data_IF_552672095359
#
_entry.id   IF_552672095359
#
_cell.length_a   1.000
_cell.length_b   1.000
_cell.length_c   1.000
_cell.angle_alpha   90.00
_cell.angle_beta   90.00
_cell.angle_gamma   90.00
#
_symmetry.space_group_name_H-M   'P 1'
#
loop_
_entity.id
_entity.type
_entity.pdbx_description
1 polymer ?
#
# COMPACT_ATOMS: atom_id res chain seq x y z
N UNK A 1 11.67 1.54 13.65
CA UNK A 1 12.76 2.92 14.77
C UNK A 1 12.19 2.17 16.51
N UNK A 2 13.35 2.43 16.92
CA UNK A 2 13.03 2.32 18.52
C UNK A 2 12.16 3.63 19.43
N UNK A 3 11.15 3.07 20.18
CA UNK A 3 10.60 3.79 21.06
C UNK A 3 11.50 4.56 22.11
N UNK A 4 11.53 6.21 22.44
CA UNK A 4 12.26 6.89 22.74
C UNK A 4 11.58 6.39 24.50
N UNK A 5 12.54 6.60 25.28
CA UNK A 5 12.51 5.69 26.83
C UNK A 5 11.02 6.02 27.54
N UNK A 6 10.61 7.35 27.71
CA UNK A 6 9.59 8.37 27.89
C UNK A 6 7.81 7.64 27.20
N UNK A 7 7.98 7.80 26.10
CA UNK A 7 7.23 7.17 25.36
C UNK A 7 6.49 5.53 25.61
N UNK A 8 7.89 4.74 25.76
CA UNK A 8 8.06 3.33 26.20
C UNK A 8 7.40 3.63 27.52
N UNK A 9 7.82 4.39 28.57
CA UNK A 9 7.48 4.14 29.60
C UNK A 9 5.95 4.61 29.84
N UNK A 10 5.19 5.54 29.21
CA UNK A 10 3.68 6.04 28.89
C UNK A 10 2.87 4.73 28.56
N UNK A 11 3.49 3.63 27.58
CA UNK A 11 3.24 2.52 26.92
C UNK A 11 3.00 1.53 27.74
N UNK A 12 3.83 1.14 28.71
CA UNK A 12 3.82 0.33 29.53
C UNK A 12 3.37 0.67 31.18
N UNK A 13 2.82 2.08 31.09
CA UNK A 13 2.17 2.36 32.28
C UNK A 13 1.14 1.51 32.41
N UNK A 14 0.68 0.72 34.13
CA UNK A 14 -0.22 -0.01 34.64
C UNK A 14 -1.86 0.66 33.86
N UNK A 15 -1.56 2.15 34.13
CA UNK A 15 -2.71 2.50 33.65
C UNK A 15 -2.98 2.97 32.23
N UNK A 16 -2.22 2.88 31.42
CA UNK A 16 -2.22 2.88 30.01
C UNK A 16 -2.85 1.81 29.52
N UNK A 17 -3.73 2.17 28.58
CA UNK A 17 -5.08 0.63 27.99
C UNK A 17 -4.68 0.55 26.50
N UNK A 18 -4.66 -0.48 26.45
CA UNK A 18 -4.21 -0.62 24.91
C UNK A 18 -5.51 -1.69 24.12
N UNK A 19 -6.63 -1.27 24.08
CA UNK A 19 -7.66 -2.16 23.50
C UNK A 19 -7.55 -2.67 22.31
N UNK A 20 -8.35 -3.22 21.15
CA UNK A 20 -8.78 -3.31 20.04
C UNK A 20 -8.22 -2.04 18.88
N UNK A 21 -8.81 -1.70 19.46
CA UNK A 21 -8.98 -0.73 18.27
C UNK A 21 -8.67 0.96 19.14
N UNK A 22 -8.17 0.95 20.23
CA UNK A 22 -8.05 2.48 20.81
C UNK A 22 -6.80 1.88 21.92
N UNK A 23 -5.36 2.86 21.75
CA UNK A 23 -4.50 3.48 23.18
C UNK A 23 -5.16 4.55 24.04
N UNK A 24 -5.30 4.49 25.06
CA UNK A 24 -5.65 5.79 26.10
C UNK A 24 -4.62 5.83 27.38
N UNK A 25 -4.17 6.65 27.17
CA UNK A 25 -3.33 7.01 28.41
C UNK A 25 -3.42 7.39 29.21
N UNK A 26 -2.47 7.89 30.46
CA UNK A 26 -3.00 9.31 30.94
C UNK A 26 -1.59 10.15 30.91
N UNK A 27 -2.23 11.49 31.25
CA UNK A 27 -2.14 12.80 31.22
C UNK A 27 -0.93 13.32 32.16
N UNK A 28 -0.36 13.19 32.92
CA UNK A 28 0.20 13.14 34.10
C UNK A 28 2.13 13.28 33.48
N UNK A 29 2.19 13.06 32.44
CA UNK A 29 3.92 13.16 31.67
C UNK A 29 3.95 14.34 31.06
N UNK A 30 5.19 14.84 30.68
CA UNK A 30 5.68 15.81 29.78
C UNK A 30 5.02 16.68 28.62
N UNK A 31 4.54 17.17 28.28
CA UNK A 31 3.93 17.65 26.89
C UNK A 31 5.21 17.61 25.41
N UNK A 32 6.38 17.42 25.59
CA UNK A 32 7.45 16.82 24.97
C UNK A 32 7.04 15.33 24.58
N UNK A 33 6.98 14.27 25.99
CA UNK A 33 6.75 13.35 25.57
C UNK A 33 5.30 13.25 24.35
N UNK A 34 4.20 13.58 25.13
CA UNK A 34 3.00 13.87 24.65
C UNK A 34 3.32 13.65 23.01
N UNK A 35 4.15 15.08 22.26
CA UNK A 35 4.21 15.34 21.27
C UNK A 35 5.17 13.91 20.67
N UNK A 36 5.71 13.47 21.13
CA UNK A 36 6.78 11.70 20.51
C UNK A 36 5.65 10.84 20.61
N UNK A 37 5.14 10.94 21.96
CA UNK A 37 3.60 9.83 21.57
C UNK A 37 2.59 9.58 20.74
N UNK A 38 2.42 11.10 20.42
CA UNK A 38 1.16 11.70 19.67
C UNK A 38 1.71 11.15 18.04
N UNK A 39 2.75 11.51 17.85
CA UNK A 39 3.61 11.48 16.46
C UNK A 39 3.75 9.67 15.90
N UNK A 40 4.04 9.27 17.27
CA UNK A 40 4.53 7.73 17.03
C UNK A 40 2.99 6.48 16.67
N UNK A 41 2.20 7.13 17.67
CA UNK A 41 1.08 6.62 16.94
C UNK A 41 -0.05 6.68 16.45
N UNK A 42 0.30 7.85 15.55
CA UNK A 42 -0.16 8.39 14.61
C UNK A 42 0.40 8.21 13.46
N UNK A 43 1.97 7.45 13.13
CA UNK A 43 2.77 7.04 12.27
C UNK A 43 2.11 5.53 11.84
N UNK A 44 1.62 4.75 13.28
CA UNK A 44 0.90 3.54 13.30
C UNK A 44 -0.39 3.61 12.83
N UNK A 45 -1.13 4.44 12.44
CA UNK A 45 -2.21 4.93 11.90
C UNK A 45 -3.36 5.26 12.67
N UNK A 46 -2.61 5.36 14.11
CA UNK A 46 -3.77 6.27 15.46
C UNK A 46 -4.50 7.51 14.96
N UNK A 47 -5.49 8.21 15.39
CA UNK A 47 -5.70 9.33 15.21
C UNK A 47 -6.12 9.95 16.90
N UNK A 48 -5.81 10.68 17.56
CA UNK A 48 -6.29 11.03 18.37
C UNK A 48 -7.22 11.96 18.28
N UNK A 49 -8.52 11.13 19.46
CA UNK A 49 -9.59 11.98 19.38
C UNK A 49 -9.80 12.83 20.52
N UNK A 50 -9.57 12.51 21.89
CA UNK A 50 -9.74 13.27 23.03
C UNK A 50 -8.93 12.24 24.55
N UNK A 51 -9.10 13.12 25.84
CA UNK A 51 -8.36 12.40 26.70
C UNK A 51 -9.34 11.03 27.21
N UNK A 52 -10.52 10.95 26.91
CA UNK A 52 -11.36 9.67 26.77
C UNK A 52 -11.35 8.89 26.15
N UNK A 53 -11.53 9.36 24.92
CA UNK A 53 -10.76 8.09 23.74
C UNK A 53 -9.31 8.05 23.13
N UNK A 54 -8.82 8.83 23.55
CA UNK A 54 -7.43 8.15 23.16
C UNK A 54 -7.03 8.42 21.79
N UNK A 55 -6.18 7.32 21.58
CA UNK A 55 -5.56 7.21 19.69
C UNK A 55 -6.37 5.94 19.34
N UNK A 56 -7.06 6.20 18.48
CA UNK A 56 -8.43 5.49 17.50
C UNK A 56 -8.05 4.84 16.51
N UNK A 57 -7.51 3.88 16.37
CA UNK A 57 -7.20 2.77 14.90
C UNK A 57 -8.41 2.57 14.09
N UNK A 58 -8.88 2.28 12.67
CA UNK A 58 -9.50 2.04 11.74
C UNK A 58 -8.89 0.51 11.84
N UNK A 59 -7.97 -0.33 12.76
CA UNK A 59 -7.78 -1.90 12.68
C UNK A 59 -7.44 -2.15 14.10
N UNK A 60 -7.95 -3.03 14.35
CA UNK A 60 -7.21 -3.73 15.57
C UNK A 60 -5.72 -3.24 15.83
N UNK A 61 -5.22 -2.91 16.50
CA UNK A 61 -4.11 -2.50 17.25
C UNK A 61 -3.16 -3.24 18.20
N UNK A 62 -4.15 -3.76 19.08
CA UNK A 62 -3.43 -3.94 20.46
C UNK A 62 -2.42 -5.24 20.10
N UNK A 63 -2.76 -6.37 19.85
CA UNK A 63 -1.74 -7.30 19.31
C UNK A 63 -0.89 -7.09 18.76
N UNK A 64 -0.20 -6.01 17.81
CA UNK A 64 0.17 -5.41 17.10
C UNK A 64 1.36 -4.52 17.68
N UNK A 65 0.82 -3.70 18.85
CA UNK A 65 1.66 -2.40 19.79
C UNK A 65 2.55 -3.81 21.09
N UNK A 66 1.66 -4.22 21.28
CA UNK A 66 1.65 -5.46 22.21
C UNK A 66 3.86 -6.32 21.82
N UNK A 67 3.20 -6.40 20.67
CA UNK A 67 4.70 -7.15 20.41
C UNK A 67 5.94 -5.75 19.87
N UNK A 68 4.91 -4.42 19.27
CA UNK A 68 6.06 -3.24 19.01
C UNK A 68 6.74 -2.88 20.04
N UNK A 69 6.14 -3.20 21.40
CA UNK A 69 6.87 -3.04 23.29
C UNK A 69 7.39 -4.42 23.34
N UNK A 70 7.45 -5.47 23.36
CA UNK A 70 7.84 -6.06 23.41
C UNK A 70 9.17 -6.21 22.32
N UNK A 71 9.60 -5.93 21.53
CA UNK A 71 10.33 -5.51 20.76
C UNK A 71 11.50 -4.44 21.15
N UNK A 72 10.84 -3.34 21.96
CA UNK A 72 11.14 -2.26 21.68
C UNK A 72 11.24 -1.25 20.46
N UNK A 73 10.81 -1.97 19.85
CA UNK A 73 10.68 -1.13 18.38
C UNK A 73 9.29 -1.32 17.59
N UNK A 74 9.21 -0.20 16.59
CA UNK A 74 7.71 0.13 15.91
C UNK A 74 8.27 0.51 14.78
N UNK A 75 7.56 -0.07 13.68
CA UNK A 75 7.37 0.32 12.40
C UNK A 75 6.64 1.52 12.13
N UNK A 76 7.58 2.74 11.60
CA UNK A 76 7.02 3.87 10.82
C UNK A 76 5.92 4.00 9.67
N UNK A 77 5.08 4.63 9.40
CA UNK A 77 4.19 4.60 7.93
C UNK A 77 5.49 4.10 6.73
N UNK A 78 6.53 4.91 7.23
CA UNK A 78 7.26 4.98 5.70
C UNK A 78 8.41 3.80 5.70
N UNK A 79 8.45 2.98 6.57
CA UNK A 79 9.36 1.98 6.61
C UNK A 79 7.93 0.93 5.68
N UNK A 80 6.75 0.66 6.42
CA UNK A 80 5.73 0.20 6.06
C UNK A 80 5.15 0.18 4.13
N UNK A 81 5.70 1.64 4.12
CA UNK A 81 5.18 2.14 2.68
C UNK A 81 3.65 2.18 2.66
N UNK A 82 2.83 2.26 3.50
CA UNK A 82 1.55 2.07 3.37
C UNK A 82 1.23 3.27 4.04
N UNK A 83 -0.24 4.09 2.90
CA UNK A 83 -0.87 5.09 2.82
C UNK A 83 -2.45 4.52 2.30
N UNK A 84 -3.47 5.09 3.52
CA UNK A 84 -4.70 4.35 2.79
C UNK A 84 -5.13 5.31 1.67
N UNK A 85 -5.47 4.77 0.52
CA UNK A 85 -5.90 5.29 -0.79
C UNK A 85 -7.28 6.24 -0.35
N UNK A 86 -7.32 7.59 -0.36
CA UNK A 86 -8.29 8.29 0.01
C UNK A 86 -9.36 8.27 -0.83
N UNK A 87 -10.43 7.84 -0.50
CA UNK A 87 -12.15 7.26 -1.24
C UNK A 87 -12.30 8.15 -2.70
N UNK A 88 -11.92 9.20 -2.98
CA UNK A 88 -11.92 9.96 -4.55
C UNK A 88 -11.03 9.28 -5.22
N UNK A 89 -9.69 9.44 -5.11
CA UNK A 89 -8.98 8.55 -6.13
C UNK A 89 -9.40 7.36 -6.13
N UNK A 90 -9.27 6.50 -5.00
CA UNK A 90 -10.02 5.08 -5.57
C UNK A 90 -10.85 4.72 -6.27
N UNK A 91 -11.91 5.92 -6.07
CA UNK A 91 -13.32 6.18 -7.28
C UNK A 91 -12.27 6.11 -8.44
N UNK A 92 -11.74 7.17 -9.03
CA UNK A 92 -10.94 7.34 -10.14
C UNK A 92 -10.27 6.76 -10.61
N UNK A 93 -9.15 5.80 -9.89
CA UNK A 93 -8.41 4.72 -10.35
C UNK A 93 -9.55 3.47 -10.70
N UNK A 94 -10.60 3.31 -10.15
CA UNK A 94 -11.56 2.42 -10.55
C UNK A 94 -12.15 3.17 -11.84
N UNK A 95 -12.20 4.24 -12.12
CA UNK A 95 -13.48 4.45 -13.37
C UNK A 95 -12.38 4.22 -14.27
N UNK A 96 -11.09 4.77 -14.13
CA UNK A 96 -9.68 5.00 -15.57
C UNK A 96 -9.72 3.45 -15.59
N UNK A 97 -9.63 2.16 -14.41
CA UNK A 97 -9.40 1.12 -14.80
C UNK A 97 -10.35 0.57 -15.61
N UNK A 98 -11.51 0.51 -15.67
CA UNK A 98 -13.03 0.51 -16.08
C UNK A 98 -13.13 -0.43 -15.83
N UNK A 99 -13.73 -0.78 -14.56
CA UNK A 99 -13.86 -1.93 -13.82
C UNK A 99 -15.25 -2.21 -13.85
N UNK A 100 -15.80 -3.08 -14.45
CA UNK A 100 -17.39 -3.38 -14.14
C UNK A 100 -17.45 -5.22 -14.09
N UNK A 101 -18.82 -5.48 -14.46
CA UNK A 101 -19.02 -7.13 -13.83
C UNK A 101 -18.52 -8.03 -14.80
N UNK A 102 -17.67 -8.99 -13.74
CA UNK A 102 -17.04 -10.50 -14.98
C UNK A 102 -15.83 -9.85 -14.90
N UNK A 103 -14.80 -8.80 -14.67
CA UNK A 103 -13.54 -8.44 -15.01
C UNK A 103 -12.65 -9.12 -13.62
N UNK A 104 -11.68 -9.90 -13.85
CA UNK A 104 -10.65 -10.34 -12.94
C UNK A 104 -9.65 -9.00 -12.41
N UNK A 105 -9.29 -8.98 -11.55
CA UNK A 105 -8.71 -7.68 -10.95
C UNK A 105 -7.72 -8.43 -10.07
N UNK A 106 -6.32 -8.03 -10.25
CA UNK A 106 -5.78 -8.06 -9.17
C UNK A 106 -5.26 -6.58 -8.55
N UNK A 107 -4.91 -7.20 -7.16
CA UNK A 107 -4.96 -5.62 -6.21
C UNK A 107 -3.47 -6.12 -5.61
N UNK A 108 -2.39 -5.76 -5.63
CA UNK A 108 -1.18 -6.78 -5.45
C UNK A 108 -0.59 -5.96 -3.94
N UNK A 109 -1.39 -5.04 -4.00
CA UNK A 109 -0.87 -4.19 -2.57
C UNK A 109 -2.11 -3.61 -2.16
N UNK A 110 -3.14 -4.35 -1.56
CA UNK A 110 -4.43 -4.41 -1.02
C UNK A 110 -4.61 -3.21 -0.02
N UNK A 111 -3.40 -3.55 0.97
CA UNK A 111 -3.59 -2.73 2.08
C UNK A 111 -4.86 -3.39 3.19
N UNK A 112 -5.31 -2.39 3.62
CA UNK A 112 -7.31 -2.25 4.56
C UNK A 112 -8.19 -2.38 3.61
N UNK A 113 -7.89 -2.73 2.12
CA UNK A 113 -9.27 -2.99 1.20
C UNK A 113 -9.70 -1.72 0.60
N UNK A 114 -8.81 -0.93 0.15
CA UNK A 114 -9.57 0.67 -0.17
C UNK A 114 -10.50 -0.03 -1.56
N UNK A 115 -9.36 -0.56 -2.63
CA UNK A 115 -10.07 -0.57 -3.87
C UNK A 115 -10.95 -1.80 -3.55
N UNK A 116 -10.76 -3.36 -2.97
CA UNK A 116 -11.18 -4.62 -2.69
C UNK A 116 -12.94 -4.37 -2.69
N UNK A 117 -13.50 -3.70 -1.59
CA UNK A 117 -14.91 -3.34 -1.33
C UNK A 117 -15.44 -2.63 -3.00
N UNK A 118 -14.98 -1.43 -3.54
CA UNK A 118 -15.23 -0.92 -5.12
C UNK A 118 -15.46 -1.71 -5.73
N UNK A 119 -14.30 -2.38 -6.21
CA UNK A 119 -14.15 -3.54 -6.99
C UNK A 119 -15.40 -4.41 -6.53
N UNK A 120 -15.71 -5.00 -6.29
CA UNK A 120 -17.37 -5.76 -5.82
C UNK A 120 -18.09 -4.89 -6.02
N UNK A 121 -18.74 -3.95 -5.46
CA UNK A 121 -19.44 -3.16 -5.92
C UNK A 121 -19.89 -2.96 -7.25
N UNK A 122 -18.46 -3.11 -8.03
CA UNK A 122 -18.85 -2.45 -9.42
C UNK A 122 -19.28 -4.13 -10.43
N UNK A 123 -19.01 -4.99 -9.50
CA UNK A 123 -19.02 -6.45 -10.34
C UNK A 123 -17.91 -7.56 -10.60
N UNK A 124 -16.74 -6.70 -10.30
CA UNK A 124 -15.33 -6.92 -10.53
C UNK A 124 -15.15 -8.19 -9.27
N UNK A 125 -14.66 -9.26 -9.96
CA UNK A 125 -13.52 -10.26 -9.26
C UNK A 125 -12.51 -10.20 -9.04
N UNK A 126 -12.20 -10.05 -7.32
CA UNK A 126 -10.73 -9.39 -7.02
C UNK A 126 -9.91 -9.96 -6.38
N UNK A 127 -8.63 -10.87 -6.94
CA UNK A 127 -7.74 -11.23 -6.09
C UNK A 127 -6.48 -10.15 -5.29
N UNK A 128 -6.75 -10.26 -4.13
CA UNK A 128 -6.03 -9.36 -3.40
C UNK A 128 -4.27 -10.35 -3.14
N UNK A 129 -3.27 -9.49 -2.67
CA UNK A 129 -1.82 -9.35 -2.09
C UNK A 129 -1.65 -8.89 -1.29
N UNK A 130 -0.87 -9.01 0.11
CA UNK A 130 -1.01 -7.71 1.06
C UNK A 130 0.10 -8.72 1.54
N UNK A 131 1.31 -7.89 2.42
CA UNK A 131 2.41 -8.37 2.94
C UNK A 131 2.37 -8.22 4.47
N UNK A 132 1.50 -7.29 5.31
CA UNK A 132 0.92 -7.52 6.55
C UNK A 132 0.06 -8.50 6.72
N UNK A 133 0.68 -9.33 7.39
CA UNK A 133 -0.50 -10.31 8.31
C UNK A 133 -1.87 -10.17 8.99
N UNK A 134 -1.92 -8.75 9.30
CA UNK A 134 -3.38 -8.82 9.90
C UNK A 134 -4.33 -7.79 8.81
N UNK A 135 -3.42 -6.81 8.08
CA UNK A 135 -4.37 -6.62 6.73
C UNK A 135 -4.70 -7.61 6.07
N UNK A 136 -3.75 -8.97 5.94
CA UNK A 136 -4.50 -10.13 4.95
C UNK A 136 -5.96 -10.42 5.62
N UNK A 137 -5.61 -10.85 7.07
CA UNK A 137 -6.65 -11.53 7.44
C UNK A 137 -7.80 -10.23 7.64
N UNK A 138 -7.77 -8.89 7.78
CA UNK A 138 -8.42 -8.25 7.65
C UNK A 138 -9.23 -8.32 6.67
N UNK A 139 -8.51 -8.53 5.03
CA UNK A 139 -9.17 -8.76 3.83
C UNK A 139 -9.85 -10.09 4.10
N UNK A 140 -9.57 -10.94 4.71
CA UNK A 140 -10.11 -12.40 4.38
C UNK A 140 -11.28 -12.40 5.10
N UNK A 141 -11.49 -11.69 6.47
CA UNK A 141 -12.76 -11.81 7.13
C UNK A 141 -13.66 -10.50 6.60
N UNK A 142 -13.05 -9.54 5.38
CA UNK A 142 -14.29 -8.69 4.71
C UNK A 142 -14.64 -9.79 4.24
N UNK A 143 -14.24 -10.59 3.00
CA UNK A 143 -14.67 -11.53 2.64
C UNK A 143 -15.31 -10.91 1.19
N UNK A 144 -14.63 -9.85 0.80
CA UNK A 144 -14.60 -9.15 -0.63
C UNK A 144 -13.58 -9.40 -1.62
N UNK A 145 -12.95 -10.56 -1.46
CA UNK A 145 -11.57 -10.89 -2.23
C UNK A 145 -12.13 -12.56 -2.65
N UNK A 146 -11.73 -12.55 -3.95
CA UNK A 146 -11.87 -14.63 -4.31
C UNK A 146 -10.62 -14.93 -3.73
N UNK A 147 -9.42 -13.93 -3.48
CA UNK A 147 -8.45 -14.64 -2.83
C UNK A 147 -7.73 -13.57 -2.13
N UNK A 148 -7.00 -14.16 -1.25
CA UNK A 148 -6.27 -12.97 -0.40
C UNK A 148 -4.67 -13.84 -0.15
N UNK A 149 -3.92 -13.61 -0.81
CA UNK A 149 -2.27 -14.37 -0.67
C UNK A 149 -1.48 -12.89 0.39
N UNK A 150 -1.65 -14.14 1.21
CA UNK A 150 -0.25 -13.26 2.78
C UNK A 150 1.18 -13.41 1.59
N UNK A 151 1.75 -12.77 1.24
CA UNK A 151 2.94 -12.52 0.86
C UNK A 151 3.63 -11.33 0.27
N UNK A 152 5.19 -11.15 -0.05
CA UNK A 152 5.45 -10.31 -0.90
C UNK A 152 5.10 -10.40 -2.29
N UNK A 153 4.62 -9.26 -2.49
CA UNK A 153 3.89 -9.55 -4.09
C UNK A 153 4.86 -9.62 -5.05
N UNK A 154 6.16 -9.34 -4.53
CA UNK A 154 7.58 -9.44 -5.74
C UNK A 154 7.94 -11.05 -5.70
N UNK A 155 7.49 -11.80 -4.56
CA UNK A 155 7.55 -13.11 -4.66
C UNK A 155 6.71 -13.96 -5.27
N UNK A 156 5.73 -13.08 -6.07
CA UNK A 156 4.93 -14.47 -6.50
C UNK A 156 5.51 -14.62 -7.95
N UNK A 157 5.45 -15.82 -8.76
CA UNK A 157 5.72 -16.01 -10.07
C UNK A 157 4.01 -15.40 -11.29
N UNK A 158 4.37 -14.99 -11.99
CA UNK A 158 3.38 -14.61 -12.73
C UNK A 158 3.08 -15.42 -13.68
N UNK A 159 3.88 -16.69 -13.90
CA UNK A 159 3.36 -18.13 -14.54
C UNK A 159 2.19 -18.97 -13.71
N UNK A 160 2.00 -18.71 -12.59
CA UNK A 160 1.57 -18.99 -11.72
C UNK A 160 -0.34 -18.80 -11.87
N UNK A 161 -0.31 -17.79 -12.70
CA UNK A 161 -1.64 -17.24 -13.34
C UNK A 161 -1.49 -17.05 -15.25
N UNK A 162 -1.61 -18.06 -15.97
CA UNK A 162 -1.01 -17.64 -17.16
C UNK A 162 -1.69 -16.77 -18.09
N UNK A 163 -3.45 -17.02 -17.58
CA UNK A 163 -4.26 -16.09 -18.42
C UNK A 163 -3.90 -14.84 -17.96
N UNK A 164 -3.70 -14.72 -16.98
CA UNK A 164 -3.51 -12.89 -16.51
C UNK A 164 -4.48 -12.57 -15.62
N UNK A 165 -4.95 -10.84 -15.57
CA UNK A 165 -5.93 -10.60 -14.87
C UNK A 165 -6.48 -9.22 -16.21
N UNK A 166 -7.60 -9.17 -16.20
CA UNK A 166 -8.53 -8.09 -17.08
C UNK A 166 -7.70 -6.78 -16.52
N UNK A 167 -7.60 -6.97 -15.44
CA UNK A 167 -7.47 -5.36 -14.64
C UNK A 167 -6.45 -5.67 -13.48
N UNK A 168 -5.34 -4.67 -13.30
CA UNK A 168 -4.36 -4.55 -12.14
C UNK A 168 -4.56 -3.26 -11.25
N UNK A 169 -4.76 -2.96 -10.47
CA UNK A 169 -5.28 -1.88 -9.74
C UNK A 169 -4.48 -2.05 -8.25
N UNK A 170 -3.68 -0.32 -8.07
CA UNK A 170 -2.78 -0.48 -6.99
C UNK A 170 -2.37 0.84 -6.93
N UNK A 171 -1.71 1.26 -5.10
CA UNK A 171 -1.11 2.05 -5.01
C UNK A 171 0.02 1.68 -3.96
N UNK A 172 1.27 0.56 -4.69
CA UNK A 172 2.37 0.15 -4.38
C UNK A 172 3.07 1.11 -3.04
N UNK A 173 3.97 0.32 -2.35
CA UNK A 173 5.10 1.14 -1.48
C UNK A 173 5.91 2.47 -2.43
N UNK A 174 5.77 3.45 -2.07
CA UNK A 174 6.38 4.54 -2.85
C UNK A 174 7.94 4.24 -2.67
N UNK A 175 8.56 3.36 -1.93
CA UNK A 175 10.04 2.95 -2.19
C UNK A 175 9.63 1.67 -2.96
N UNK A 176 10.43 1.62 -3.97
CA UNK A 176 10.35 0.88 -5.07
C UNK A 176 9.54 0.76 -5.99
N UNK A 177 8.43 1.47 -6.19
CA UNK A 177 7.55 1.38 -6.56
C UNK A 177 7.36 1.35 -8.01
N UNK A 178 7.97 1.29 -8.73
CA UNK A 178 8.80 0.80 -10.55
C UNK A 178 8.67 -0.35 -10.40
N UNK A 179 9.59 -1.25 -9.19
CA UNK A 179 9.80 -2.87 -9.06
C UNK A 179 8.26 -3.48 -9.64
N UNK A 180 7.63 -2.67 -8.07
CA UNK A 180 6.08 -3.50 -8.26
C UNK A 180 5.53 -3.42 -9.98
N UNK A 181 5.50 -2.23 -10.26
CA UNK A 181 4.89 -2.25 -11.56
C UNK A 181 5.57 -2.86 -12.51
N UNK A 182 6.52 -3.13 -12.85
CA UNK A 182 7.40 -4.13 -13.48
C UNK A 182 6.86 -5.55 -13.22
N UNK A 183 6.93 -5.83 -12.20
CA UNK A 183 6.20 -7.64 -11.92
C UNK A 183 4.68 -7.35 -12.08
N UNK A 184 3.99 -6.18 -11.66
CA UNK A 184 2.50 -6.36 -12.13
C UNK A 184 2.46 -6.28 -13.96
N UNK A 185 3.34 -6.00 -14.53
CA UNK A 185 2.86 -5.65 -16.10
C UNK A 185 2.77 -7.30 -16.33
N UNK A 186 3.91 -8.82 -15.43
CA UNK A 186 4.11 -9.95 -15.89
C UNK A 186 2.29 -10.45 -15.74
N UNK A 187 1.78 -10.01 -14.52
CA UNK A 187 0.27 -10.59 -14.51
C UNK A 187 -0.92 -10.00 -15.42
N UNK A 188 -0.38 -9.44 -16.30
CA UNK A 188 -1.80 -8.64 -17.11
C UNK A 188 -2.03 -9.56 -18.11
N UNK A 189 -3.11 -9.94 -18.39
CA UNK A 189 -3.64 -10.37 -19.96
C UNK A 189 -3.25 -9.68 -20.71
N UNK A 190 -3.88 -9.84 -22.13
CA UNK A 190 -3.31 -9.67 -23.01
C UNK A 190 -4.37 -7.94 -23.48
N UNK A 191 -5.37 -7.68 -22.69
CA UNK A 191 -6.51 -6.71 -23.39
C UNK A 191 -6.40 -6.08 -21.40
N UNK A 192 -5.39 -5.96 -21.42
CA UNK A 192 -5.52 -5.68 -19.46
C UNK A 192 -5.40 -4.20 -19.64
N UNK A 193 -5.44 -3.64 -18.68
CA UNK A 193 -5.55 -2.15 -18.20
C UNK A 193 -5.02 -1.89 -16.68
N UNK A 194 -3.70 -1.56 -16.30
CA UNK A 194 -2.87 -1.77 -15.40
C UNK A 194 -3.25 0.07 -14.98
N UNK A 195 -3.71 0.54 -13.78
CA UNK A 195 -3.98 1.47 -13.04
C UNK A 195 -3.21 1.72 -11.73
N UNK A 196 -2.19 2.70 -11.86
CA UNK A 196 -1.21 2.77 -9.94
C UNK A 196 -1.32 4.09 -9.96
N UNK A 197 -1.48 4.35 -8.52
CA UNK A 197 -0.99 5.21 -7.94
C UNK A 197 0.19 5.41 -7.99
N UNK A 198 1.17 6.31 -8.06
CA UNK A 198 2.77 6.43 -8.08
C UNK A 198 3.28 7.63 -7.19
N UNK A 199 4.74 7.37 -6.72
CA UNK A 199 5.35 8.90 -6.66
C UNK A 199 5.42 10.01 -7.85
N UNK A 200 5.47 11.18 -7.80
CA UNK A 200 5.04 12.01 -8.42
C UNK A 200 6.59 12.13 -9.30
N UNK A 201 7.72 11.56 -8.64
CA UNK A 201 9.03 11.39 -9.00
C UNK A 201 9.16 10.78 -9.99
N UNK A 202 8.86 9.75 -10.26
CA UNK A 202 8.09 8.93 -12.12
C UNK A 202 8.57 9.77 -13.06
N UNK A 203 7.78 11.01 -12.87
CA UNK A 203 7.87 11.88 -14.25
C UNK A 203 8.62 12.58 -14.56
N UNK A 204 9.79 12.97 -13.92
CA UNK A 204 11.39 13.74 -13.78
C UNK A 204 12.50 13.17 -13.75
N UNK A 205 12.69 11.81 -12.63
CA UNK A 205 13.37 11.34 -12.13
C UNK A 205 14.16 10.72 -12.99
N UNK A 206 15.60 11.24 -13.83
CA UNK A 206 16.51 11.24 -14.74
C UNK A 206 17.73 9.74 -14.44
N UNK A 207 17.23 8.59 -13.63
CA UNK A 207 17.95 7.69 -13.32
C UNK A 207 17.39 6.49 -15.07
N UNK A 208 18.06 5.93 -15.44
CA UNK A 208 17.91 5.16 -16.99
C UNK A 208 17.13 4.38 -16.57
N UNK A 209 16.44 3.62 -15.16
CA UNK A 209 15.27 2.94 -15.21
C UNK A 209 13.92 3.45 -15.21
N UNK A 210 14.17 4.67 -14.70
CA UNK A 210 12.89 5.11 -14.81
C UNK A 210 12.48 6.05 -15.92
N UNK A 211 13.48 6.89 -17.44
CA UNK A 211 13.27 6.79 -18.23
C UNK A 211 12.74 5.77 -19.59
N UNK A 212 13.69 4.98 -19.04
CA UNK A 212 13.79 3.43 -19.68
C UNK A 212 11.66 3.28 -19.74
N UNK A 213 11.07 3.36 -18.44
CA UNK A 213 9.77 3.41 -18.06
C UNK A 213 9.15 4.27 -18.81
N UNK A 214 9.35 5.43 -18.39
CA UNK A 214 8.47 6.84 -19.43
C UNK A 214 8.56 6.06 -21.27
N UNK A 215 9.80 5.84 -21.30
CA UNK A 215 9.55 5.47 -22.65
C UNK A 215 8.39 4.31 -23.45
N UNK A 216 8.94 3.62 -22.74
CA UNK A 216 7.49 2.32 -22.54
C UNK A 216 6.39 2.50 -22.13
N UNK A 217 6.20 3.28 -21.25
CA UNK A 217 4.38 4.00 -21.19
C UNK A 217 3.76 4.60 -22.60
N UNK A 218 5.02 5.37 -23.45
CA UNK A 218 4.79 5.99 -24.12
C UNK A 218 4.78 5.48 -25.56
N UNK A 219 5.12 4.26 -25.67
CA UNK A 219 5.56 3.35 -26.75
C UNK A 219 3.89 2.39 -26.77
N UNK A 220 3.13 2.44 -25.43
CA UNK A 220 1.82 1.52 -25.62
C UNK A 220 0.80 2.81 -24.99
N UNK A 221 0.36 3.79 -25.68
CA UNK A 221 0.00 4.88 -25.73
C UNK A 221 -0.95 4.94 -24.21
N UNK A 222 0.11 5.09 -22.96
CA UNK A 222 0.11 4.51 -21.86
C UNK A 222 0.08 6.24 -21.55
N UNK A 223 -0.76 6.88 -20.13
CA UNK A 223 -0.07 7.97 -19.71
C UNK A 223 -0.24 8.16 -18.28
N UNK A 224 0.79 9.46 -17.99
CA UNK A 224 1.57 9.60 -16.41
C UNK A 224 0.70 10.75 -16.43
N UNK A 225 -0.66 10.99 -15.32
CA UNK A 225 -1.21 12.81 -14.93
C UNK A 225 -0.22 12.63 -13.24
N UNK A 226 -0.07 14.28 -13.23
CA UNK A 226 0.13 14.57 -11.83
C UNK A 226 -1.06 14.68 -11.15
N UNK A 227 -1.15 14.34 -9.56
CA UNK A 227 -2.20 14.55 -8.73
C UNK A 227 -2.41 15.79 -7.91
N UNK A 228 -3.44 16.31 -7.68
CA UNK A 228 -3.44 17.39 -6.59
C UNK A 228 -2.31 16.98 -5.44
N UNK A 229 -1.45 18.42 -5.28
CA UNK A 229 -0.66 18.32 -4.04
C UNK A 229 -1.16 17.61 -2.56
N UNK A 230 -1.86 17.93 -2.71
CA UNK A 230 -2.81 17.62 -0.70
C UNK A 230 -3.39 16.26 -1.10
N UNK A 231 -3.89 15.32 -2.42
CA UNK A 231 -4.55 14.32 -2.65
C UNK A 231 -4.19 13.34 -1.15
N UNK A 232 -3.17 13.19 -0.79
CA UNK A 232 -2.73 12.11 0.31
C UNK A 232 -2.71 12.82 1.77
N UNK A 233 -3.29 14.19 1.92
CA UNK A 233 -3.18 14.71 3.16
C UNK A 233 -4.35 14.16 4.35
N UNK A 234 -5.17 13.90 4.18
CA UNK A 234 -6.17 13.40 5.20
C UNK A 234 -5.20 11.90 5.46
N UNK A 235 -4.82 11.11 4.53
CA UNK A 235 -4.13 9.78 4.93
C UNK A 235 -2.73 10.42 5.90
N UNK A 236 -1.89 11.24 6.13
CA UNK A 236 -1.44 11.94 6.78
C UNK A 236 0.07 11.76 6.22
N UNK A 237 0.41 12.16 4.46
CA UNK A 237 1.65 12.89 4.03
C UNK A 237 1.21 13.51 2.80
N UNK A 238 2.51 14.10 3.16
CA UNK A 238 2.34 15.30 1.72
C UNK A 238 3.08 14.88 0.19
N UNK A 239 3.48 13.76 0.30
CA UNK A 239 4.02 12.78 -1.04
C UNK A 239 2.89 13.22 -2.00
N UNK A 240 4.07 13.83 -2.97
CA UNK A 240 3.18 14.19 -4.49
C UNK A 240 3.41 12.69 -5.42
N UNK A 241 1.97 12.88 -5.46
CA UNK A 241 1.74 11.63 -5.81
C UNK A 241 1.06 11.73 -7.76
N UNK A 242 1.22 10.89 -8.66
CA UNK A 242 1.15 10.65 -9.83
C UNK A 242 0.49 9.84 -10.79
N UNK A 243 -0.74 9.98 -11.12
CA UNK A 243 -1.81 8.64 -11.74
C UNK A 243 -0.87 7.98 -13.38
N UNK A 244 -0.79 6.60 -13.05
CA UNK A 244 -0.03 5.51 -14.02
C UNK A 244 -1.39 5.27 -14.48
N UNK A 245 -1.21 5.44 -16.46
CA UNK A 245 -2.41 4.07 -17.00
C UNK A 245 -1.36 3.42 -17.43
N UNK A 246 -1.58 1.98 -17.63
CA UNK A 246 -0.88 1.40 -19.14
C UNK A 246 -1.98 0.44 -19.83
N UNK A 247 -2.72 0.47 -20.98
CA UNK A 247 -3.14 -0.33 -21.69
C UNK A 247 -2.23 -1.59 -21.95
N UNK A 248 -2.78 -2.78 -22.04
CA UNK A 248 -1.84 -3.61 -23.10
C UNK A 248 -2.98 -4.12 -24.03
N UNK A 249 -2.31 -4.40 -24.83
CA UNK A 249 -3.06 -5.28 -26.52
C UNK A 249 -2.11 -6.35 -26.84
N UNK A 250 -2.58 -7.54 -27.86
CA UNK A 250 -2.28 -8.27 -27.99
C UNK A 250 -0.87 -7.98 -28.76
N UNK A 251 0.23 -8.51 -28.79
CA UNK A 251 1.60 -8.36 -29.23
C UNK A 251 2.21 -6.62 -28.61
N UNK A 252 0.76 -6.14 -27.36
CA UNK A 252 2.31 -5.20 -26.76
C UNK A 252 3.46 -5.46 -26.58
N UNK A 253 4.53 -4.39 -26.56
CA UNK A 253 5.78 -4.59 -25.81
C UNK A 253 5.92 -4.75 -24.62
N UNK A 254 4.94 -4.12 -23.93
CA UNK A 254 5.17 -4.37 -22.14
C UNK A 254 4.62 -6.30 -21.75
N UNK A 255 4.87 -7.13 -23.09
CA UNK A 255 4.99 -8.69 -22.55
C UNK A 255 6.19 -9.37 -23.49
N UNK A 256 6.73 -8.19 -23.80
CA UNK A 256 7.92 -8.98 -24.68
C UNK A 256 9.34 -8.47 -23.61
N UNK A 257 9.37 -6.85 -23.21
CA UNK A 257 10.46 -6.66 -22.86
C UNK A 257 10.92 -7.33 -21.54
N UNK A 258 12.23 -7.12 -21.72
CA UNK A 258 13.49 -8.58 -20.89
C UNK A 258 13.34 -7.73 -19.35
N UNK A 259 12.79 -7.06 -18.68
CA UNK A 259 12.25 -7.17 -17.14
C UNK A 259 11.48 -8.23 -17.02
N UNK A 260 10.25 -9.28 -17.37
CA UNK A 260 10.20 -10.13 -17.23
C UNK A 260 11.10 -11.55 -17.01
N UNK A 261 12.01 -11.01 -17.43
CA UNK A 261 13.63 -12.27 -17.04
C UNK A 261 14.50 -11.92 -15.95
N UNK A 262 14.13 -10.26 -14.99
CA UNK A 262 15.00 -10.32 -14.37
C UNK A 262 14.65 -10.78 -13.13
N UNK A 263 14.81 -11.79 -12.64
CA UNK A 263 14.79 -12.59 -11.16
C UNK A 263 14.68 -11.64 -10.28
N UNK A 264 13.79 -11.55 -9.11
CA UNK A 264 14.10 -10.58 -8.28
C UNK A 264 15.38 -10.64 -7.43
N UNK A 265 16.25 -9.50 -7.70
CA UNK A 265 17.54 -9.17 -6.95
C UNK A 265 16.89 -9.72 -5.51
N UNK A 266 17.78 -10.91 -4.87
CA UNK A 266 17.59 -11.34 -3.38
C UNK A 266 18.31 -9.89 -2.97
N UNK A 267 17.58 -9.01 -2.43
CA UNK A 267 18.38 -7.81 -1.44
C UNK A 267 18.78 -8.48 -0.29
N UNK A 268 19.92 -8.75 0.38
CA UNK A 268 20.45 -9.56 1.13
C UNK A 268 20.59 -7.92 2.17
N UNK A 269 19.46 -8.58 2.99
CA UNK A 269 19.35 -7.17 4.14
C UNK A 269 19.74 -7.54 5.56
N UNK A 270 20.72 -8.70 4.94
CA UNK A 270 21.71 -9.40 6.24
C UNK A 270 23.07 -9.88 6.15
N UNK A 271 23.79 -8.83 5.10
CA UNK A 271 25.22 -8.65 5.17
C UNK A 271 25.53 -7.62 6.05
N UNK A 272 26.78 -7.48 7.21
CA UNK A 272 27.36 -6.88 7.77
C UNK A 272 26.92 -6.04 8.77
#
# INVERSE_FOLDING_TARGET
MRFPDDVLAVLTDPRTVIADDRVTTPFDYASTTWASLNTILREMGGRYRSRKSGHVFPHRIADHLRQCLAAGEYPTKYEQGWFPTPTSLVTQVLDLAGIRAGKTVLEPSAGGGAFTSQIVQRGGVVDAVELDARRANLLREQGDCRTVTHASFLDLDPLDQPEGYDRVVMNPPFTGGLDHIRHAIGFMSDDAVLVSVMSEGLMWWSDKATAEFRQLVSDVDGEIESLPDDTFAASGTNVRTCLLYLPSAPGSPLRTHEWHQAQPRQLDLFAA
#
